data_IF_293916632834
#
_entry.id   IF_293916632834
#
_cell.length_a   1.000
_cell.length_b   1.000
_cell.length_c   1.000
_cell.angle_alpha   90.00
_cell.angle_beta   90.00
_cell.angle_gamma   90.00
#
_symmetry.space_group_name_H-M   'P 1'
#
loop_
_entity.id
_entity.type
_entity.pdbx_description
1 polymer ?
#
# COMPACT_ATOMS: atom_id res chain seq x y z
N UNK A 1 10.30 -24.01 10.17
CA UNK A 1 9.84 -23.39 11.68
C UNK A 1 8.18 -23.06 11.65
N UNK A 2 7.85 -23.02 13.03
CA UNK A 2 6.50 -22.69 13.14
C UNK A 2 6.18 -21.63 13.69
N UNK A 3 5.30 -20.88 12.53
CA UNK A 3 5.59 -19.08 12.56
C UNK A 3 4.29 -18.84 14.07
N UNK A 4 5.11 -17.95 14.86
CA UNK A 4 4.17 -17.41 16.38
C UNK A 4 2.84 -16.62 15.43
N UNK A 5 1.88 -16.88 15.90
CA UNK A 5 0.69 -16.49 15.06
C UNK A 5 0.64 -14.94 15.92
N UNK A 6 0.71 -14.03 15.11
CA UNK A 6 0.70 -12.50 15.34
C UNK A 6 -0.57 -12.10 15.85
N UNK A 7 -0.88 -12.04 16.76
CA UNK A 7 -2.49 -11.91 17.41
C UNK A 7 -2.46 -10.55 17.52
N UNK A 8 -1.99 -9.41 17.15
CA UNK A 8 -2.34 -7.65 17.41
C UNK A 8 -2.73 -7.44 16.15
N UNK A 9 -2.79 -7.57 15.19
CA UNK A 9 -3.63 -8.00 13.71
C UNK A 9 -5.16 -8.66 13.96
N UNK A 10 -6.27 -7.37 13.35
CA UNK A 10 -7.86 -7.94 13.31
C UNK A 10 -7.95 -7.75 11.79
N UNK A 11 -9.28 -8.66 11.65
CA UNK A 11 -9.44 -8.42 10.48
C UNK A 11 -9.45 -7.30 9.36
N UNK A 12 -9.74 -6.09 9.61
CA UNK A 12 -9.41 -4.80 9.17
C UNK A 12 -8.02 -5.00 8.55
N UNK A 13 -6.89 -5.01 9.76
CA UNK A 13 -5.49 -5.25 8.97
C UNK A 13 -5.11 -6.34 8.11
N UNK A 14 -6.04 -7.32 7.94
CA UNK A 14 -5.54 -8.35 7.22
C UNK A 14 -6.48 -8.18 5.67
N UNK A 15 -7.66 -7.43 5.63
CA UNK A 15 -8.49 -6.90 4.41
C UNK A 15 -7.15 -6.11 3.85
N UNK A 16 -6.62 -4.78 4.60
CA UNK A 16 -6.16 -3.62 4.50
C UNK A 16 -4.55 -4.36 3.29
N UNK A 17 -3.74 -5.27 4.44
CA UNK A 17 -2.48 -6.58 4.23
C UNK A 17 -2.72 -6.88 2.88
N UNK A 18 -3.83 -7.58 2.44
CA UNK A 18 -4.36 -8.40 1.45
C UNK A 18 -5.00 -7.48 -0.33
N UNK A 19 -5.22 -5.95 0.09
CA UNK A 19 -5.19 -5.53 -1.23
C UNK A 19 -4.20 -5.02 -1.48
N UNK A 20 -3.63 -3.72 -0.22
CA UNK A 20 -2.08 -3.31 -0.32
C UNK A 20 -1.50 -4.71 -1.03
N UNK A 21 -0.99 -5.44 -0.77
CA UNK A 21 0.01 -6.79 -1.54
C UNK A 21 -0.65 -6.87 -2.75
N UNK A 22 -1.86 -7.63 -3.14
CA UNK A 22 -2.11 -7.52 -4.76
C UNK A 22 -1.88 -5.99 -5.35
N UNK A 23 -2.09 -5.07 -4.80
CA UNK A 23 -1.78 -3.36 -5.29
C UNK A 23 -0.19 -3.27 -5.84
N UNK A 24 0.35 -3.59 -4.84
CA UNK A 24 1.96 -3.39 -4.83
C UNK A 24 2.73 -4.08 -6.05
N UNK A 25 2.03 -5.45 -5.94
CA UNK A 25 2.60 -7.19 -7.11
C UNK A 25 1.94 -6.07 -8.18
N UNK A 26 0.85 -5.78 -8.66
CA UNK A 26 0.79 -5.22 -9.57
C UNK A 26 1.41 -3.93 -10.02
N UNK A 27 1.28 -3.04 -9.51
CA UNK A 27 1.60 -1.67 -10.07
C UNK A 27 2.93 -0.94 -9.79
N UNK A 28 3.76 -1.42 -8.36
CA UNK A 28 4.81 -1.15 -8.23
C UNK A 28 6.38 -2.16 -8.19
N UNK A 29 5.99 -3.25 -8.20
CA UNK A 29 6.73 -4.08 -8.29
C UNK A 29 7.46 -3.90 -9.87
N UNK A 30 6.89 -4.40 -10.70
CA UNK A 30 7.33 -4.10 -12.06
C UNK A 30 7.87 -2.75 -12.70
N UNK A 31 7.36 -1.95 -12.16
CA UNK A 31 8.53 -0.37 -11.86
C UNK A 31 9.61 -0.15 -11.21
N UNK A 32 9.76 -0.23 -9.91
CA UNK A 32 10.15 -0.41 -9.11
C UNK A 32 11.89 -0.49 -9.23
N UNK A 33 12.27 -1.01 -9.90
CA UNK A 33 13.77 -1.26 -10.14
C UNK A 33 13.96 0.13 -11.24
N UNK A 34 13.38 0.64 -12.29
CA UNK A 34 13.42 1.80 -13.06
C UNK A 34 14.07 3.06 -12.48
N UNK A 35 12.64 2.97 -11.41
CA UNK A 35 12.74 4.16 -10.42
C UNK A 35 14.19 4.20 -9.39
N UNK A 36 14.72 3.41 -8.84
CA UNK A 36 15.49 3.05 -8.44
C UNK A 36 16.73 3.61 -9.07
N UNK A 37 16.71 3.26 -10.51
CA UNK A 37 17.85 3.73 -11.82
C UNK A 37 17.65 4.75 -11.57
N UNK A 38 16.67 5.96 -11.85
CA UNK A 38 15.73 6.93 -12.50
C UNK A 38 16.93 7.94 -11.13
N UNK A 39 16.41 7.28 -9.66
CA UNK A 39 16.07 8.09 -8.74
C UNK A 39 14.67 8.86 -8.15
N UNK A 40 13.62 8.53 -9.08
CA UNK A 40 12.85 9.24 -9.08
C UNK A 40 11.47 8.30 -9.07
N UNK A 41 10.68 7.95 -7.94
CA UNK A 41 9.24 7.19 -8.24
C UNK A 41 8.35 8.10 -9.13
N UNK A 42 7.85 7.63 -9.70
CA UNK A 42 6.50 8.36 -10.58
C UNK A 42 5.49 9.14 -9.95
N UNK A 43 4.91 9.86 -10.54
CA UNK A 43 3.92 10.77 -10.01
C UNK A 43 2.52 10.25 -9.98
N UNK A 44 2.12 9.24 -10.64
CA UNK A 44 1.28 8.62 -11.13
C UNK A 44 0.85 7.70 -10.10
N UNK A 45 2.14 6.88 -9.56
CA UNK A 45 1.61 5.86 -8.47
C UNK A 45 1.06 6.24 -7.50
N UNK A 46 1.69 7.58 -7.05
CA UNK A 46 1.19 8.26 -5.96
C UNK A 46 -0.29 8.59 -5.86
N UNK A 47 -0.90 9.13 -7.26
CA UNK A 47 -2.22 9.30 -7.36
C UNK A 47 -2.95 8.62 -7.56
N UNK A 48 -2.33 7.25 -8.02
CA UNK A 48 -3.08 5.93 -7.82
C UNK A 48 -3.35 5.88 -6.42
N UNK A 49 -2.51 5.18 -5.56
CA UNK A 49 -2.33 4.45 -4.06
C UNK A 49 -3.27 5.64 -3.47
N UNK A 50 -3.55 7.24 -3.72
CA UNK A 50 -4.72 7.53 -3.06
C UNK A 50 -6.07 7.67 -3.46
N UNK A 51 -6.28 7.47 -4.97
CA UNK A 51 -7.47 6.85 -5.29
C UNK A 51 -7.73 5.28 -4.65
N UNK A 52 -7.22 4.68 -3.88
CA UNK A 52 -7.45 2.78 -3.58
C UNK A 52 -7.33 3.00 -1.78
N UNK A 53 -7.38 4.73 -1.13
CA UNK A 53 -7.22 4.48 0.30
C UNK A 53 -5.59 4.33 0.36
N UNK A 54 -4.78 4.23 0.21
CA UNK A 54 -3.57 3.69 0.85
C UNK A 54 -2.72 4.83 0.79
N UNK A 55 -3.21 5.57 1.20
CA UNK A 55 -2.33 7.27 1.63
C UNK A 55 -3.66 7.65 2.93
N UNK A 56 -2.82 7.87 3.94
CA UNK A 56 -3.98 9.03 4.99
C UNK A 56 -4.50 7.99 5.84
N UNK A 57 -4.05 6.68 5.88
CA UNK A 57 -5.27 5.77 6.86
C UNK A 57 -5.36 6.49 7.94
N UNK A 58 -4.63 7.55 8.87
CA UNK A 58 -5.16 7.80 9.85
C UNK A 58 -6.26 9.61 9.95
N UNK A 59 -5.85 9.89 8.85
CA UNK A 59 -6.91 11.07 8.20
C UNK A 59 -8.32 10.88 8.09
N UNK A 60 -8.56 12.18 9.17
CA UNK A 60 -10.41 11.79 9.08
C UNK A 60 -10.72 11.81 7.23
N UNK A 61 -11.91 11.08 7.21
CA UNK A 61 -12.42 11.10 5.80
C UNK A 61 -13.32 11.81 5.18
N UNK A 62 -13.66 13.02 6.36
CA UNK A 62 -14.06 14.64 5.54
C UNK A 62 -12.71 15.20 5.01
N UNK A 63 -11.77 14.93 5.24
CA UNK A 63 -10.40 15.59 4.20
C UNK A 63 -9.75 14.27 2.90
N UNK A 64 -10.39 13.45 2.68
CA UNK A 64 -10.27 12.06 2.14
C UNK A 64 -9.36 11.55 2.30
N UNK A 65 -9.04 11.50 3.89
CA UNK A 65 -8.74 9.78 4.15
C UNK A 65 -9.34 8.76 4.53
N UNK A 66 -8.67 7.39 4.39
CA UNK A 66 -9.17 6.18 4.51
C UNK A 66 -8.21 4.98 4.34
#
# INVERSE_FOLDING_TARGET
MQQIPRTLFNDDHDQFRTAFRAWLDNEVVPNHEQWERDGLVSREIWLEAGRHGFLGLTVPEKFGGG
#
